data_IF_404424953902
#
_entry.id   IF_404424953902
#
_cell.length_a   1.000
_cell.length_b   1.000
_cell.length_c   1.000
_cell.angle_alpha   90.00
_cell.angle_beta   90.00
_cell.angle_gamma   90.00
#
_symmetry.space_group_name_H-M   'P 1'
#
loop_
_entity.id
_entity.type
_entity.pdbx_description
1 polymer ?
#
# COMPACT_ATOMS: atom_id res chain seq x y z
N UNK A 1 -2.13 16.08 2.58
CA UNK A 1 -0.53 16.04 2.33
C UNK A 1 -1.10 17.44 0.84
N UNK A 2 -0.22 17.82 0.60
CA UNK A 2 -0.03 19.36 -0.14
C UNK A 2 0.60 18.90 -1.52
N UNK A 3 0.30 18.65 -2.69
CA UNK A 3 0.72 18.69 -3.83
C UNK A 3 1.51 17.42 -4.74
N UNK A 4 0.56 16.36 -3.42
CA UNK A 4 1.46 14.84 -3.89
C UNK A 4 -0.69 14.13 -4.77
N UNK A 5 -0.55 13.21 -5.47
CA UNK A 5 -1.51 12.42 -6.52
C UNK A 5 -1.36 11.29 -5.57
N UNK A 6 -0.45 10.86 -5.42
CA UNK A 6 -0.52 8.85 -4.92
C UNK A 6 0.57 9.22 -3.48
N UNK A 7 0.22 7.86 -2.67
CA UNK A 7 1.04 7.43 -1.47
C UNK A 7 1.27 6.18 -1.75
N UNK A 8 2.52 6.19 -1.49
CA UNK A 8 3.17 4.81 -1.52
C UNK A 8 3.56 4.22 -0.03
N UNK A 9 2.79 3.17 0.38
CA UNK A 9 2.46 2.17 1.60
C UNK A 9 3.86 1.18 1.64
N UNK A 10 5.00 1.75 2.60
CA UNK A 10 6.02 0.34 2.58
C UNK A 10 5.74 -0.79 3.68
N UNK A 11 5.64 -1.88 2.96
CA UNK A 11 4.95 -2.68 3.97
C UNK A 11 6.19 -3.49 3.99
N UNK A 12 6.66 -3.52 5.55
CA UNK A 12 7.79 -4.31 6.30
C UNK A 12 6.74 -5.25 7.19
N UNK A 13 7.87 -5.88 8.00
CA UNK A 13 7.32 -7.02 8.79
C UNK A 13 6.23 -5.98 10.26
N UNK A 14 6.94 -5.08 10.57
CA UNK A 14 6.22 -4.22 11.93
C UNK A 14 5.44 -3.29 11.41
N UNK A 15 5.62 -3.53 9.73
CA UNK A 15 4.11 -1.69 9.31
C UNK A 15 2.56 -2.24 9.83
N UNK A 16 2.13 -3.27 9.85
CA UNK A 16 0.64 -3.88 10.12
C UNK A 16 0.26 -3.42 11.56
N UNK A 17 1.15 -3.17 12.08
CA UNK A 17 0.56 -3.09 13.77
C UNK A 17 0.55 -1.35 14.25
N UNK A 18 1.17 -0.40 13.56
CA UNK A 18 2.08 0.46 13.92
C UNK A 18 0.16 1.53 13.65
N UNK A 19 -0.43 1.71 14.49
CA UNK A 19 -1.65 2.85 14.38
C UNK A 19 -1.46 4.06 13.95
N UNK A 20 -0.42 4.83 13.33
CA UNK A 20 -0.07 6.20 13.10
C UNK A 20 -0.50 5.74 10.98
N UNK A 21 0.01 4.41 10.67
CA UNK A 21 0.28 3.84 9.08
C UNK A 21 -1.27 4.03 9.09
N UNK A 22 -2.08 3.68 9.81
CA UNK A 22 -3.46 3.95 9.42
C UNK A 22 -4.40 4.70 9.54
N UNK A 23 -3.83 5.66 10.41
CA UNK A 23 -4.21 6.93 10.35
C UNK A 23 -3.73 7.81 8.77
N UNK A 24 -2.76 7.41 8.35
CA UNK A 24 -1.99 8.20 6.90
C UNK A 24 -2.39 7.89 6.09
N UNK A 25 -2.81 6.70 5.70
CA UNK A 25 -3.82 6.43 4.77
C UNK A 25 -4.96 6.59 4.43
N UNK A 26 -5.32 6.37 5.73
CA UNK A 26 -7.05 7.09 5.82
C UNK A 26 -6.95 8.68 5.17
N UNK A 27 -6.00 9.52 6.08
CA UNK A 27 -5.93 10.93 5.51
C UNK A 27 -5.22 11.19 3.88
N UNK A 28 -4.74 10.40 3.15
CA UNK A 28 -4.57 10.32 1.98
C UNK A 28 -5.56 10.02 1.22
N UNK A 29 -6.33 8.83 1.47
CA UNK A 29 -7.23 8.91 0.64
C UNK A 29 -8.21 10.02 0.63
N UNK A 30 -8.47 10.17 1.85
CA UNK A 30 -9.88 11.43 1.82
C UNK A 30 -9.05 12.31 1.22
N UNK A 31 -7.68 12.62 0.94
CA UNK A 31 -7.13 13.80 0.48
C UNK A 31 -7.18 13.86 -1.14
N UNK A 32 -7.73 12.40 -0.87
CA UNK A 32 -7.76 12.29 -3.04
C UNK A 32 -6.69 11.48 -3.70
N UNK A 33 -6.01 11.42 -2.83
CA UNK A 33 -4.67 11.11 -3.68
C UNK A 33 -4.88 9.18 -3.82
N UNK A 34 -4.39 8.78 -4.96
CA UNK A 34 -3.86 7.08 -5.38
C UNK A 34 -3.34 6.72 -4.21
N UNK A 35 -3.56 5.35 -3.70
CA UNK A 35 -2.74 3.96 -2.53
C UNK A 35 -2.31 3.33 -2.98
N UNK A 36 -0.67 3.10 -3.20
CA UNK A 36 -0.28 1.96 -3.86
C UNK A 36 0.47 1.21 -2.40
N UNK A 37 0.51 -0.19 -2.18
CA UNK A 37 0.97 -0.96 -1.44
C UNK A 37 1.94 -1.32 -1.83
N UNK A 38 3.36 -1.28 -1.44
CA UNK A 38 4.80 -1.84 -1.42
C UNK A 38 5.58 -2.81 -0.58
N UNK A 39 5.31 -4.20 -0.89
CA UNK A 39 5.96 -5.16 0.33
C UNK A 39 7.73 -4.40 -0.17
N UNK A 40 8.37 -4.47 1.31
CA UNK A 40 9.66 -4.09 1.18
C UNK A 40 10.46 -5.52 2.10
N UNK A 41 9.73 -6.39 2.54
CA UNK A 41 10.23 -7.27 3.24
C UNK A 41 11.04 -8.69 2.51
N UNK A 42 11.43 -8.21 1.60
CA UNK A 42 12.07 -9.72 0.76
C UNK A 42 13.50 -9.04 0.72
N UNK A 43 13.75 -8.05 0.82
CA UNK A 43 15.38 -7.32 1.02
C UNK A 43 15.88 -8.43 2.00
N UNK A 44 16.56 -9.79 1.92
CA UNK A 44 16.97 -10.76 2.11
C UNK A 44 17.91 -10.06 3.21
N UNK A 45 17.85 -10.65 4.58
CA UNK A 45 18.87 -10.07 5.55
C UNK A 45 20.07 -11.36 4.83
N UNK A 46 21.09 -11.00 5.77
CA UNK A 46 22.54 -11.80 5.22
C UNK A 46 21.95 -13.41 5.19
N UNK A 47 21.23 -14.12 5.59
CA UNK A 47 20.99 -15.30 6.23
C UNK A 47 19.53 -15.97 5.46
N UNK A 48 19.13 -15.45 4.72
CA UNK A 48 18.24 -16.03 3.79
C UNK A 48 16.88 -16.43 4.38
N UNK A 49 16.84 -16.19 5.15
CA UNK A 49 15.34 -16.33 6.18
C UNK A 49 14.08 -15.82 5.89
N UNK A 50 13.04 -16.55 5.54
CA UNK A 50 11.89 -15.60 5.14
C UNK A 50 10.99 -15.64 6.80
N UNK A 51 10.84 -14.54 6.76
CA UNK A 51 10.29 -14.17 8.47
C UNK A 51 8.67 -14.27 7.60
N UNK A 52 7.84 -14.48 8.52
CA UNK A 52 6.01 -14.31 8.59
C UNK A 52 5.81 -13.09 8.20
N UNK A 53 5.36 -13.50 6.36
CA UNK A 53 5.34 -12.28 5.38
C UNK A 53 3.99 -11.30 6.56
N UNK A 54 4.54 -9.81 6.87
CA UNK A 54 3.72 -8.88 7.21
C UNK A 54 2.24 -8.66 6.71
N UNK A 55 1.31 -8.82 7.15
CA UNK A 55 0.65 -8.95 7.36
C UNK A 55 0.07 -7.49 6.29
N UNK A 56 -0.92 -7.20 5.06
CA UNK A 56 -1.45 -5.60 4.45
C UNK A 56 -1.79 -5.11 5.26
N UNK A 57 -1.56 -4.12 5.74
CA UNK A 57 -2.18 -2.31 6.66
C UNK A 57 -3.47 -2.14 5.64
N UNK A 58 -4.10 -2.70 4.34
CA UNK A 58 -4.52 -1.84 3.52
C UNK A 58 -6.13 -3.25 3.92
N UNK A 59 -5.57 -4.53 4.41
CA UNK A 59 -6.49 -5.48 4.47
C UNK A 59 -7.51 -5.37 5.31
N UNK A 60 -7.11 -3.74 7.01
CA UNK A 60 -7.80 -3.67 8.11
C UNK A 60 -8.52 -2.94 7.55
N UNK A 61 -8.24 -1.68 6.72
CA UNK A 61 -9.03 -0.64 6.20
C UNK A 61 -9.80 -0.86 5.38
N UNK A 62 -11.01 -0.14 5.55
CA UNK A 62 -12.42 -0.21 4.87
C UNK A 62 -13.16 0.77 4.84
N UNK A 63 -13.76 1.30 3.69
CA UNK A 63 -15.17 2.01 3.53
C UNK A 63 -16.36 1.43 3.89
N UNK A 64 -17.12 2.07 3.83
CA UNK A 64 -18.74 1.75 3.95
C UNK A 64 -19.47 2.41 2.58
N UNK A 65 -19.64 1.35 1.72
CA UNK A 65 -20.40 1.72 0.87
C UNK A 65 -21.81 1.03 0.04
N UNK A 66 -23.05 1.51 -0.23
CA UNK A 66 -24.15 0.75 0.40
C UNK A 66 -24.27 -0.52 1.05
N UNK A 67 -24.05 -0.05 2.41
CA UNK A 67 -23.87 -0.87 3.11
C UNK A 67 -22.77 -2.25 3.43
N UNK A 68 -22.06 -2.76 2.33
CA UNK A 68 -21.06 -3.29 1.83
C UNK A 68 -20.06 -2.98 2.36
N UNK A 69 -18.94 -3.72 2.87
CA UNK A 69 -17.80 -3.10 3.36
C UNK A 69 -16.88 -3.35 2.36
N UNK A 70 -16.10 -2.42 1.85
CA UNK A 70 -15.25 -2.76 0.79
C UNK A 70 -13.39 -2.04 1.20
N UNK A 71 -12.46 -3.23 1.43
CA UNK A 71 -11.17 -3.29 1.95
C UNK A 71 -10.60 -2.31 0.54
N UNK A 72 -9.58 -1.89 1.33
CA UNK A 72 -8.44 -0.69 0.57
C UNK A 72 -7.63 -1.80 -0.05
N UNK A 73 -7.68 -3.19 0.53
CA UNK A 73 -6.59 -3.79 -0.32
C UNK A 73 -7.93 -4.67 -1.53
N UNK A 74 -9.06 -4.44 -1.61
CA UNK A 74 -10.19 -4.60 -2.84
C UNK A 74 -10.01 -3.60 -3.81
N UNK A 75 -9.47 -2.45 -3.71
CA UNK A 75 -9.10 -1.10 -4.07
C UNK A 75 -8.31 -0.63 -4.64
N UNK A 76 -6.79 -0.87 -3.99
CA UNK A 76 -6.07 -0.51 -4.02
C UNK A 76 -4.89 -1.90 -4.63
N UNK A 77 -4.20 -2.00 -5.45
CA UNK A 77 -2.61 -2.38 -5.73
C UNK A 77 -1.62 -2.72 -4.43
N UNK A 78 -1.14 -4.07 -4.36
CA UNK A 78 -0.17 -4.32 -3.51
C UNK A 78 1.13 -5.24 -4.19
N UNK A 79 1.97 -4.78 -4.38
CA UNK A 79 3.17 -5.21 -4.83
C UNK A 79 4.18 -5.59 -3.97
N UNK A 80 5.18 -6.59 -4.46
CA UNK A 80 6.06 -6.98 -3.88
C UNK A 80 7.73 -6.55 -4.51
N UNK A 81 8.12 -5.43 -4.34
CA UNK A 81 9.61 -5.05 -4.35
C UNK A 81 10.46 -5.47 -5.42
N UNK A 82 11.11 -6.39 -4.96
CA UNK A 82 12.04 -7.87 -5.52
C UNK A 82 11.32 -8.64 -6.50
N UNK A 83 10.08 -9.14 -6.02
CA UNK A 83 9.31 -9.89 -6.83
C UNK A 83 8.60 -9.46 -8.39
N UNK A 84 8.46 -8.50 -8.06
CA UNK A 84 7.60 -7.76 -9.34
C UNK A 84 8.25 -6.38 -10.00
N UNK A 85 9.61 -6.64 -10.00
CA UNK A 85 10.68 -5.74 -10.42
C UNK A 85 10.16 -4.58 -10.17
N UNK A 86 9.94 -4.08 -8.89
CA UNK A 86 10.24 -2.52 -8.69
C UNK A 86 11.19 -1.45 -9.32
N UNK A 87 12.35 -1.83 -9.54
CA UNK A 87 12.82 -0.99 -10.10
C UNK A 87 12.64 -0.11 -11.26
N UNK A 88 12.01 -1.34 -12.10
CA UNK A 88 11.04 -0.53 -13.51
C UNK A 88 9.88 -0.50 -13.78
N UNK A 89 9.04 -1.39 -12.30
CA UNK A 89 7.73 -0.83 -12.72
C UNK A 89 7.13 0.29 -11.78
N UNK A 90 8.08 0.71 -11.04
CA UNK A 90 7.41 1.59 -9.42
C UNK A 90 6.57 2.87 -10.83
N UNK A 91 7.19 2.92 -11.53
CA UNK A 91 6.16 4.11 -12.58
C UNK A 91 4.52 4.16 -12.72
N UNK A 92 4.56 2.59 -13.45
CA UNK A 92 3.81 2.00 -13.73
C UNK A 92 2.33 1.46 -12.17
N UNK A 93 3.09 1.09 -11.42
CA UNK A 93 2.25 1.34 -10.27
C UNK A 93 1.76 2.41 -9.54
N UNK A 94 2.70 3.45 -9.85
CA UNK A 94 2.04 5.03 -8.92
C UNK A 94 0.97 5.49 -10.44
N UNK A 95 1.27 5.20 -11.37
CA UNK A 95 -0.07 5.86 -12.41
C UNK A 95 -1.39 4.86 -12.20
N UNK A 96 -0.89 3.31 -11.90
CA UNK A 96 -2.14 2.75 -12.01
C UNK A 96 -2.96 3.22 -10.36
N UNK A 97 -2.67 3.44 -9.25
CA UNK A 97 -2.86 3.61 -8.13
C UNK A 97 -3.40 5.83 -8.65
N UNK A 98 -2.72 6.30 -9.49
CA UNK A 98 -3.45 8.08 -10.07
C UNK A 98 -4.83 7.76 -10.76
N UNK A 99 -4.94 6.45 -11.32
CA UNK A 99 -5.79 6.24 -12.42
C UNK A 99 -7.32 5.74 -11.40
N UNK A 100 -7.22 4.73 -10.22
CA UNK A 100 -7.65 4.34 -9.54
C UNK A 100 -8.60 5.14 -8.89
N UNK A 101 -8.13 6.32 -8.25
CA UNK A 101 -8.29 7.53 -7.73
C UNK A 101 -8.85 8.91 -8.30
N UNK A 102 -9.03 8.37 -9.77
CA UNK A 102 -8.98 9.13 -10.64
C UNK A 102 -8.33 10.76 -10.68
N UNK A 103 -7.23 11.05 -10.79
CA UNK A 103 -6.35 12.09 -10.96
C UNK A 103 -5.67 11.86 -12.54
#
# INVERSE_FOLDING_TARGET
>A
MKGTSVTAVLIGQETYDRDWVEYEIKKSWRDGNGIVGIRIHNLEDKSGYTDSRGKNPLSKIYIEENGQKKFFDDIFSTYRWKRDSGYDNLGDWVEEAAQIAGR
#
